data_IF_685285517253
#
_entry.id   IF_685285517253
#
_cell.length_a   1.000
_cell.length_b   1.000
_cell.length_c   1.000
_cell.angle_alpha   90.00
_cell.angle_beta   90.00
_cell.angle_gamma   90.00
#
_symmetry.space_group_name_H-M   'P 1'
#
loop_
_entity.id
_entity.type
_entity.pdbx_description
1 polymer ?
#
# COMPACT_ATOMS: atom_id res chain seq x y z
N UNK A 1 9.05 -3.01 9.60
CA UNK A 1 7.65 -3.34 9.54
C UNK A 1 7.04 -2.56 10.35
N UNK A 2 5.28 -2.96 9.66
CA UNK A 2 4.24 -1.82 10.46
C UNK A 2 4.67 -2.40 11.93
N UNK A 3 4.23 -2.01 13.29
CA UNK A 3 4.11 -2.26 14.47
C UNK A 3 5.71 -2.70 15.32
N UNK A 4 6.81 -2.86 14.39
CA UNK A 4 7.62 -3.72 14.70
C UNK A 4 8.56 -3.17 16.08
N UNK A 5 8.21 -2.06 16.42
CA UNK A 5 9.78 -1.66 17.95
C UNK A 5 8.61 -2.09 19.27
N UNK A 6 7.04 -1.63 18.96
CA UNK A 6 5.84 -2.75 20.16
C UNK A 6 5.77 -3.79 19.60
N UNK A 7 5.62 -4.40 18.70
CA UNK A 7 5.35 -6.14 18.76
C UNK A 7 6.63 -7.20 19.25
N UNK A 8 7.77 -7.03 18.83
CA UNK A 8 9.59 -6.79 19.07
C UNK A 8 9.34 -6.81 20.42
N UNK A 9 9.27 -5.80 20.96
CA UNK A 9 9.06 -5.64 22.97
C UNK A 9 8.09 -6.20 23.59
N UNK A 10 6.92 -6.55 23.56
CA UNK A 10 5.94 -8.02 23.83
C UNK A 10 6.25 -9.26 23.41
N UNK A 11 6.87 -9.61 22.85
CA UNK A 11 7.20 -10.75 22.18
C UNK A 11 8.47 -10.86 23.00
N UNK A 12 9.29 -10.06 23.05
CA UNK A 12 10.83 -10.43 24.05
C UNK A 12 10.12 -10.45 25.25
N UNK A 13 9.18 -10.05 25.77
CA UNK A 13 8.52 -10.15 27.11
C UNK A 13 8.59 -11.63 27.34
N UNK A 14 7.46 -11.73 26.61
CA UNK A 14 6.49 -13.02 26.39
C UNK A 14 7.48 -14.19 26.29
N UNK A 15 8.23 -14.25 25.59
CA UNK A 15 9.73 -15.49 25.45
C UNK A 15 10.70 -15.25 26.46
N UNK A 16 10.90 -14.18 27.50
CA UNK A 16 11.54 -14.47 28.48
C UNK A 16 10.62 -14.90 29.82
N UNK A 17 9.19 -14.22 30.07
CA UNK A 17 8.57 -14.84 30.92
C UNK A 17 8.46 -16.32 30.15
N UNK A 18 8.80 -17.16 29.62
CA UNK A 18 8.49 -18.63 29.16
C UNK A 18 10.32 -19.18 29.38
N UNK A 19 11.00 -18.58 29.91
CA UNK A 19 12.56 -19.03 29.96
C UNK A 19 13.23 -19.00 28.71
N UNK A 20 12.98 -18.12 27.70
CA UNK A 20 13.78 -18.38 25.79
C UNK A 20 15.04 -17.67 26.31
N UNK A 21 15.91 -17.76 26.04
CA UNK A 21 17.16 -16.71 25.98
C UNK A 21 16.81 -15.82 24.59
N UNK A 22 16.26 -14.39 24.80
CA UNK A 22 16.23 -13.77 23.48
C UNK A 22 16.70 -12.50 24.11
N UNK A 23 17.23 -11.59 22.82
CA UNK A 23 17.81 -10.37 23.22
C UNK A 23 17.13 -8.74 23.61
N UNK A 24 17.44 -8.05 24.04
CA UNK A 24 16.26 -7.03 24.65
C UNK A 24 15.92 -6.23 23.43
N UNK A 25 14.60 -6.05 23.39
CA UNK A 25 13.85 -5.17 22.40
C UNK A 25 14.57 -4.09 22.07
N UNK A 26 14.50 -3.93 20.59
CA UNK A 26 15.07 -2.59 20.13
C UNK A 26 14.47 -1.46 20.77
N UNK A 27 15.34 -0.39 21.35
CA UNK A 27 14.75 0.89 21.79
C UNK A 27 14.28 2.19 20.47
N UNK A 28 15.10 1.67 19.10
CA UNK A 28 14.80 2.79 18.43
C UNK A 28 13.31 2.99 17.70
N UNK A 29 12.90 3.99 17.84
CA UNK A 29 11.44 4.68 17.82
C UNK A 29 10.31 4.71 18.81
N UNK A 30 10.56 4.04 20.12
CA UNK A 30 10.04 3.80 20.87
C UNK A 30 9.35 5.07 21.36
N UNK A 31 9.60 6.39 20.97
CA UNK A 31 9.06 7.59 22.09
C UNK A 31 7.70 7.70 21.37
N UNK A 32 8.43 7.88 19.82
CA UNK A 32 6.84 8.02 19.14
C UNK A 32 5.99 7.21 19.31
N UNK A 33 6.05 6.06 19.31
CA UNK A 33 5.21 4.57 19.51
C UNK A 33 4.41 4.79 20.92
N UNK A 34 4.90 5.10 21.84
CA UNK A 34 4.62 5.28 23.42
C UNK A 34 3.45 6.46 23.25
N UNK A 35 3.97 7.38 22.26
CA UNK A 35 3.63 8.81 22.40
C UNK A 35 2.00 8.48 21.72
N UNK A 36 2.02 7.81 20.81
CA UNK A 36 0.40 6.99 20.41
C UNK A 36 0.08 5.99 20.95
N UNK A 37 0.32 5.30 21.36
CA UNK A 37 -0.06 4.43 22.67
C UNK A 37 -0.61 5.24 23.74
N UNK A 38 -0.26 5.93 24.03
CA UNK A 38 -0.20 6.65 25.63
C UNK A 38 -1.61 7.87 25.57
N UNK A 39 -1.60 8.20 23.66
CA UNK A 39 -2.88 9.11 23.58
C UNK A 39 -4.38 8.10 23.68
N UNK A 40 -4.21 6.87 23.12
CA UNK A 40 -4.99 5.85 22.89
C UNK A 40 -5.58 5.66 24.32
N UNK A 41 -4.10 5.08 25.25
CA UNK A 41 -5.29 4.55 26.77
C UNK A 41 -5.54 5.57 26.99
N UNK A 42 -4.78 6.93 27.18
CA UNK A 42 -5.58 7.97 28.22
C UNK A 42 -7.04 8.16 27.75
N UNK A 43 -7.44 8.15 26.89
CA UNK A 43 -9.09 8.88 26.15
C UNK A 43 -9.67 7.95 26.67
N UNK A 44 -11.03 8.62 27.29
CA UNK A 44 -11.94 8.41 27.83
C UNK A 44 -12.82 7.20 26.95
N UNK A 45 -13.34 7.66 25.56
CA UNK A 45 -13.60 7.35 24.80
C UNK A 45 -12.90 6.29 23.77
N UNK A 46 -12.48 5.17 24.26
CA UNK A 46 -11.15 4.33 24.13
C UNK A 46 -11.94 3.44 22.56
N UNK A 47 -11.51 4.13 21.56
CA UNK A 47 -12.15 3.62 20.69
C UNK A 47 -11.19 3.51 19.81
N UNK A 48 -10.79 2.10 19.39
CA UNK A 48 -9.51 1.39 18.72
C UNK A 48 -9.57 1.42 17.88
N UNK A 49 -11.08 1.32 16.65
CA UNK A 49 -11.35 0.96 15.72
C UNK A 49 -10.69 2.27 14.88
N UNK A 50 -11.12 3.44 15.36
CA UNK A 50 -10.11 4.85 14.98
C UNK A 50 -8.83 5.03 14.88
N UNK A 51 -8.02 3.83 15.03
CA UNK A 51 -6.64 4.05 16.05
C UNK A 51 -5.90 2.95 15.00
N UNK A 52 -5.06 3.27 14.35
CA UNK A 52 -4.16 2.63 13.47
C UNK A 52 -3.33 1.69 14.67
N UNK A 53 -3.25 2.22 15.65
CA UNK A 53 -2.25 1.27 16.92
C UNK A 53 -2.70 -0.31 16.60
N UNK A 54 -4.61 -0.17 16.56
CA UNK A 54 -4.92 -1.21 16.68
C UNK A 54 -4.78 -2.76 15.85
N UNK A 55 -4.58 -1.81 14.42
CA UNK A 55 -3.50 -3.26 13.70
C UNK A 55 -2.44 -4.02 14.20
N UNK A 56 -1.89 -3.46 15.52
CA UNK A 56 -0.97 -3.88 16.57
C UNK A 56 -1.41 -4.34 17.53
N UNK A 57 -2.72 -4.32 17.61
CA UNK A 57 -3.03 -4.90 19.30
C UNK A 57 -2.65 -5.92 19.79
N UNK A 58 -2.17 -6.85 19.57
CA UNK A 58 -1.94 -7.98 19.93
C UNK A 58 -0.66 -7.70 20.66
N UNK A 59 0.07 -6.83 20.69
CA UNK A 59 1.38 -6.44 21.75
C UNK A 59 1.00 -5.75 23.10
N UNK A 60 -0.69 -5.16 22.70
CA UNK A 60 -1.01 -4.32 23.54
C UNK A 60 -2.23 -5.08 23.99
N UNK A 61 -2.70 -6.13 24.30
CA UNK A 61 -3.77 -7.09 24.54
C UNK A 61 -3.87 -6.58 26.34
N UNK A 62 -2.87 -6.95 26.86
CA UNK A 62 -3.11 -6.57 28.58
C UNK A 62 -3.91 -5.63 28.54
N UNK A 63 -3.58 -4.42 27.74
CA UNK A 63 -4.30 -2.66 28.18
C UNK A 63 -5.97 -2.91 27.95
N UNK A 64 -5.97 -3.66 26.99
CA UNK A 64 -8.07 -3.84 26.63
C UNK A 64 -8.97 -3.48 28.05
N UNK A 65 -9.84 -3.13 27.86
CA UNK A 65 -11.03 -2.93 28.86
C UNK A 65 -12.23 -3.46 28.29
N UNK A 66 -13.18 -4.16 28.99
CA UNK A 66 -14.50 -4.48 28.25
C UNK A 66 -15.16 -3.56 27.40
N UNK A 67 -14.76 -2.10 28.06
CA UNK A 67 -15.92 -1.09 27.90
C UNK A 67 -14.83 -0.79 26.09
N UNK A 68 -14.10 -1.32 25.82
CA UNK A 68 -13.42 -0.91 24.63
C UNK A 68 -14.11 -1.02 23.36
N UNK A 69 -13.79 -0.32 22.29
CA UNK A 69 -14.61 -0.75 21.04
C UNK A 69 -13.40 -0.89 20.05
N UNK A 70 -13.31 -2.53 19.75
CA UNK A 70 -12.27 -2.52 19.48
C UNK A 70 -12.39 -3.50 17.67
N UNK A 71 -13.59 -4.22 17.58
CA UNK A 71 -14.00 -4.74 16.41
C UNK A 71 -14.85 -4.05 15.35
N UNK A 72 -14.33 -4.61 14.07
CA UNK A 72 -14.59 -3.82 12.92
C UNK A 72 -15.93 -4.36 12.79
N UNK A 73 -17.19 -4.36 11.40
CA UNK A 73 -18.16 -4.94 11.68
C UNK A 73 -18.05 -6.74 10.85
N UNK A 74 -16.97 -6.89 10.41
CA UNK A 74 -16.84 -8.60 10.26
C UNK A 74 -16.53 -9.55 11.46
N UNK A 75 -15.72 -8.46 12.98
CA UNK A 75 -15.09 -8.97 14.04
C UNK A 75 -13.97 -8.96 14.45
N UNK A 76 -13.36 -9.08 13.16
CA UNK A 76 -12.32 -8.29 12.99
C UNK A 76 -11.45 -7.20 14.04
N UNK A 77 -10.11 -7.36 14.27
CA UNK A 77 -9.16 -6.04 14.77
C UNK A 77 -8.92 -5.38 13.44
N UNK A 78 -9.26 -4.44 12.79
CA UNK A 78 -8.34 -3.51 11.93
C UNK A 78 -8.32 -5.34 10.38
N UNK A 79 -8.99 -5.70 10.57
CA UNK A 79 -8.62 -6.82 9.18
C UNK A 79 -7.21 -7.43 9.13
N UNK A 80 -6.59 -7.71 11.13
CA UNK A 80 -6.12 -8.36 10.99
C UNK A 80 -5.58 -9.59 11.98
N UNK A 81 -5.27 -10.34 11.38
CA UNK A 81 -5.92 -11.84 12.33
C UNK A 81 -5.24 -12.12 13.57
N UNK A 82 -3.42 -11.69 13.75
CA UNK A 82 -2.70 -11.59 14.31
C UNK A 82 -3.53 -10.42 16.12
N UNK A 83 -3.83 -9.47 15.68
CA UNK A 83 -4.46 -8.48 16.40
C UNK A 83 -6.12 -8.82 16.85
N UNK A 84 -6.50 -9.66 16.06
CA UNK A 84 -7.83 -10.42 16.47
C UNK A 84 -7.55 -11.63 17.23
N UNK A 85 -6.97 -12.26 17.23
CA UNK A 85 -5.97 -13.04 18.14
C UNK A 85 -5.60 -12.96 19.80
N UNK A 86 -4.77 -11.84 19.85
CA UNK A 86 -4.90 -10.66 20.85
C UNK A 86 -5.85 -10.65 21.36
N UNK A 87 -6.71 -10.14 20.96
CA UNK A 87 -8.46 -9.30 21.55
C UNK A 87 -8.96 -10.82 22.16
N UNK A 88 -9.14 -12.08 21.33
CA UNK A 88 -9.54 -13.43 21.64
C UNK A 88 -8.95 -13.86 23.06
N UNK A 89 -7.30 -13.13 23.05
CA UNK A 89 -6.76 -13.93 24.30
C UNK A 89 -7.18 -13.29 25.66
N UNK A 90 -7.48 -11.86 25.14
CA UNK A 90 -8.26 -10.74 26.32
C UNK A 90 -9.17 -10.65 27.18
N UNK A 91 -10.15 -11.27 26.26
CA UNK A 91 -11.81 -11.30 26.58
C UNK A 91 -12.16 -12.12 27.46
N UNK A 92 -12.56 -11.97 28.22
CA UNK A 92 -13.94 -13.30 28.53
C UNK A 92 -14.66 -13.91 27.97
N UNK A 93 -15.42 -15.45 27.87
CA UNK A 93 -15.74 -15.81 27.54
C UNK A 93 -17.16 -14.86 27.19
N UNK A 94 -17.28 -14.60 25.47
CA UNK A 94 -19.38 -14.20 25.13
C UNK A 94 -18.73 -13.53 24.10
N UNK A 95 -17.91 -12.18 23.92
CA UNK A 95 -17.65 -11.30 22.74
C UNK A 95 -16.70 -11.85 21.70
N UNK A 96 -16.13 -13.31 22.27
CA UNK A 96 -15.12 -13.64 20.87
C UNK A 96 -15.76 -14.68 19.78
N UNK A 97 -17.13 -14.84 19.54
CA UNK A 97 -17.79 -15.37 18.85
C UNK A 97 -17.57 -15.32 16.97
N UNK A 98 -18.03 -13.73 16.81
CA UNK A 98 -17.51 -13.24 16.00
C UNK A 98 -16.17 -13.18 15.46
N UNK A 99 -15.34 -12.98 16.44
CA UNK A 99 -13.69 -12.90 16.42
C UNK A 99 -13.41 -14.21 15.66
N UNK A 100 -13.73 -14.89 16.29
CA UNK A 100 -13.36 -16.53 15.80
C UNK A 100 -14.24 -17.44 14.48
N UNK A 101 -14.97 -16.79 14.24
CA UNK A 101 -15.84 -16.77 13.08
C UNK A 101 -15.01 -16.42 11.34
N UNK A 102 -14.57 -15.04 11.76
CA UNK A 102 -13.63 -14.31 11.18
C UNK A 102 -12.48 -14.97 10.84
N UNK A 103 -11.53 -15.31 12.09
CA UNK A 103 -10.46 -16.29 11.78
C UNK A 103 -10.47 -17.20 11.04
N UNK A 104 -11.58 -18.34 11.10
CA UNK A 104 -11.90 -19.38 10.55
C UNK A 104 -12.75 -19.01 9.09
N UNK A 105 -12.83 -17.93 8.82
CA UNK A 105 -13.26 -17.37 7.61
C UNK A 105 -12.39 -17.27 6.45
N UNK A 106 -11.35 -16.90 6.98
CA UNK A 106 -10.04 -15.96 5.99
C UNK A 106 -8.68 -17.18 6.25
N UNK A 107 -8.75 -18.46 6.99
CA UNK A 107 -8.36 -19.86 7.17
C UNK A 107 -7.96 -20.37 5.54
N UNK A 108 -6.87 -20.63 5.33
CA UNK A 108 -6.23 -20.80 3.89
C UNK A 108 -6.52 -23.02 4.26
N UNK A 109 -6.91 -23.92 3.14
CA UNK A 109 -6.99 -25.09 3.47
C UNK A 109 -6.09 -25.82 3.89
N UNK A 110 -4.60 -25.24 4.02
CA UNK A 110 -3.68 -25.39 4.97
C UNK A 110 -3.33 -25.25 6.45
N UNK A 111 -4.27 -24.35 6.76
CA UNK A 111 -4.18 -24.20 7.97
C UNK A 111 -3.61 -22.46 8.35
N UNK A 112 -3.01 -22.29 7.38
CA UNK A 112 -2.15 -20.96 6.80
C UNK A 112 -3.61 -19.42 7.04
N UNK A 113 -2.94 -18.42 7.76
CA UNK A 113 -3.79 -17.36 7.82
C UNK A 113 -2.90 -15.90 6.91
N UNK A 114 -3.36 -15.25 6.31
CA UNK A 114 -2.99 -14.17 5.80
C UNK A 114 -2.08 -13.02 6.58
N UNK A 115 -1.42 -12.39 6.60
CA UNK A 115 -1.12 -11.40 7.64
C UNK A 115 -2.45 -10.09 7.44
N UNK A 116 -3.01 -9.95 6.59
CA UNK A 116 -4.46 -8.90 6.83
C UNK A 116 -5.07 -9.43 5.87
N UNK A 117 -6.48 -9.34 6.47
CA UNK A 117 -7.78 -9.59 5.51
C UNK A 117 -9.14 -9.49 5.75
N UNK A 118 -9.80 -8.69 5.21
CA UNK A 118 -9.46 -8.88 3.87
C UNK A 118 -8.73 -7.42 3.57
N UNK A 119 -8.44 -7.26 2.70
CA UNK A 119 -7.69 -6.22 1.64
C UNK A 119 -8.27 -5.55 0.42
N UNK A 120 -9.85 -6.23 0.16
CA UNK A 120 -10.48 -6.21 -1.03
C UNK A 120 -10.42 -4.72 -1.40
N UNK A 121 -10.88 -4.04 -0.71
CA UNK A 121 -10.91 -2.26 -1.71
C UNK A 121 -9.23 -1.95 -2.43
N UNK A 122 -8.09 -2.28 -1.64
CA UNK A 122 -6.98 -2.59 -2.38
C UNK A 122 -6.36 -3.20 -3.51
N UNK A 123 -7.01 -4.19 -3.05
CA UNK A 123 -7.00 -5.68 -4.19
C UNK A 123 -7.57 -4.98 -5.75
N UNK A 124 -9.09 -4.84 -5.61
CA UNK A 124 -9.68 -4.08 -6.93
C UNK A 124 -8.74 -3.09 -7.29
N UNK A 125 -8.43 -1.57 -6.26
CA UNK A 125 -8.05 -0.48 -7.26
C UNK A 125 -6.52 -0.70 -7.89
N UNK A 126 -6.01 -1.19 -7.08
CA UNK A 126 -4.70 -1.69 -7.67
C UNK A 126 -4.49 -2.35 -9.23
N UNK A 127 -5.73 -3.50 -9.26
CA UNK A 127 -5.98 -4.43 -10.18
C UNK A 127 -6.49 -3.22 -11.18
N UNK A 128 -7.36 -2.85 -11.12
CA UNK A 128 -7.86 -2.13 -12.52
C UNK A 128 -6.44 -1.22 -12.43
N UNK A 129 -6.34 -0.53 -11.86
CA UNK A 129 -5.45 0.86 -12.00
C UNK A 129 -4.31 0.14 -12.94
N UNK A 130 -3.70 -0.93 -13.07
CA UNK A 130 -2.53 -1.37 -13.32
C UNK A 130 -3.15 -1.95 -15.01
N UNK A 131 -4.35 -2.50 -14.91
CA UNK A 131 -4.64 -2.89 -16.74
C UNK A 131 -5.42 -1.81 -17.09
N UNK A 132 -5.79 -0.52 -16.74
CA UNK A 132 -6.23 0.37 -16.66
C UNK A 132 -5.40 1.35 -18.13
N UNK A 133 -4.23 1.33 -16.94
CA UNK A 133 -2.86 1.52 -17.43
C UNK A 133 -2.31 1.17 -18.79
N UNK A 134 -2.37 0.09 -18.91
CA UNK A 134 -2.45 -0.93 -19.76
C UNK A 134 -3.26 -0.81 -20.77
N UNK A 135 -4.22 -0.27 -21.46
CA UNK A 135 -5.02 -0.06 -21.67
C UNK A 135 -5.99 -1.64 -22.36
N UNK A 136 -5.72 -2.56 -21.27
CA UNK A 136 -6.30 -3.41 -21.64
C UNK A 136 -8.11 -4.20 -20.92
N UNK A 137 -8.27 -2.85 -20.27
CA UNK A 137 -9.79 -2.44 -19.84
C UNK A 137 -10.21 -1.22 -20.09
N UNK A 138 -11.66 -1.31 -19.78
CA UNK A 138 -12.62 -0.09 -20.15
C UNK A 138 -13.38 0.03 -19.04
N UNK A 139 -14.17 1.03 -18.55
CA UNK A 139 -14.89 0.94 -17.69
C UNK A 139 -16.06 0.02 -17.42
N UNK A 140 -16.61 -0.29 -18.60
CA UNK A 140 -17.42 -1.07 -19.34
C UNK A 140 -17.05 -2.16 -19.63
N UNK A 141 -15.53 -2.40 -19.13
CA UNK A 141 -15.16 -4.46 -19.81
C UNK A 141 -15.90 -5.10 -18.65
N UNK A 142 -16.66 -6.25 -19.03
CA UNK A 142 -17.81 -7.49 -18.09
C UNK A 142 -16.54 -8.02 -17.18
N UNK A 143 -17.34 -7.89 -15.65
CA UNK A 143 -16.62 -8.12 -14.41
C UNK A 143 -16.15 -6.47 -13.71
N UNK A 144 -15.72 -5.45 -14.73
CA UNK A 144 -15.41 -4.24 -14.31
C UNK A 144 -16.22 -3.55 -13.34
N UNK A 145 -17.23 -3.37 -13.98
CA UNK A 145 -18.14 -2.40 -13.26
C UNK A 145 -18.79 -2.76 -12.03
N UNK A 146 -19.22 -3.83 -11.50
CA UNK A 146 -19.28 -4.42 -9.85
C UNK A 146 -18.29 -4.38 -9.20
N UNK A 147 -17.29 -4.09 -9.75
CA UNK A 147 -16.01 -4.06 -8.61
C UNK A 147 -15.63 -2.18 -8.51
N UNK A 148 -16.32 -1.49 -9.24
CA UNK A 148 -16.04 -0.31 -9.35
C UNK A 148 -17.40 0.13 -8.37
N UNK A 149 -18.20 -0.36 -8.46
CA UNK A 149 -19.48 -0.11 -7.38
C UNK A 149 -19.53 -0.42 -5.91
N UNK A 150 -18.24 -1.75 -5.92
CA UNK A 150 -18.29 -1.87 -4.80
C UNK A 150 -17.18 -0.78 -4.24
N UNK A 151 -16.34 -0.35 -4.89
CA UNK A 151 -14.90 0.95 -4.28
C UNK A 151 -16.49 2.17 -4.09
N UNK A 152 -16.82 1.89 -4.60
CA UNK A 152 -18.23 3.34 -4.93
C UNK A 152 -19.11 3.42 -3.39
N UNK A 153 -19.40 2.15 -2.99
CA UNK A 153 -20.22 2.02 -2.11
C UNK A 153 -19.72 2.16 -0.73
N UNK A 154 -18.36 1.93 -0.73
CA UNK A 154 -17.69 2.38 0.55
C UNK A 154 -16.86 3.44 0.98
N UNK A 155 -17.11 4.04 -0.21
CA UNK A 155 -16.32 5.59 -0.50
C UNK A 155 -16.94 6.52 0.52
N UNK A 156 -15.92 7.27 1.35
CA UNK A 156 -16.68 8.09 1.97
C UNK A 156 -16.06 9.86 1.19
N UNK A 157 -17.00 10.80 1.39
CA UNK A 157 -16.73 12.04 0.31
C UNK A 157 -16.23 13.19 1.56
N UNK A 158 -16.13 12.72 2.74
CA UNK A 158 -15.20 13.25 3.76
C UNK A 158 -14.12 12.87 4.31
N UNK A 159 -13.66 11.14 4.20
CA UNK A 159 -12.44 10.95 4.54
C UNK A 159 -11.75 9.61 3.69
N UNK A 160 -12.78 9.53 2.21
CA UNK A 160 -12.18 8.33 1.41
C UNK A 160 -12.43 7.13 1.40
N UNK A 161 -11.32 6.10 1.39
CA UNK A 161 -11.41 4.80 1.88
C UNK A 161 -10.12 4.17 2.33
N UNK A 162 -10.32 2.93 2.83
CA UNK A 162 -8.95 2.32 3.54
C UNK A 162 -8.43 1.33 2.41
N UNK A 163 -7.99 -0.34 2.67
CA UNK A 163 -7.14 -1.00 1.91
C UNK A 163 -8.87 -2.22 1.98
N UNK A 164 -9.71 -1.63 2.87
CA UNK A 164 -11.02 -2.80 2.95
C UNK A 164 -11.97 -2.35 3.50
N UNK A 165 -13.02 -2.87 3.05
CA UNK A 165 -14.39 -2.39 3.30
C UNK A 165 -14.99 -2.66 4.41
N UNK A 166 -14.41 -3.56 5.62
CA UNK A 166 -14.47 -3.52 6.88
C UNK A 166 -13.71 -2.53 7.93
N UNK A 167 -12.84 -1.28 7.23
CA UNK A 167 -11.33 -0.99 8.13
C UNK A 167 -11.86 0.57 8.02
N UNK A 168 -12.17 1.08 9.40
CA UNK A 168 -13.05 1.88 9.69
C UNK A 168 -12.01 3.29 9.23
N UNK A 169 -11.05 3.27 9.65
CA UNK A 169 -9.53 4.25 8.94
C UNK A 169 -9.45 4.00 8.19
N UNK A 170 -9.73 5.04 7.09
CA UNK A 170 -9.15 5.44 5.92
C UNK A 170 -7.65 6.02 5.55
N UNK A 171 -6.98 5.95 4.82
CA UNK A 171 -5.87 6.51 4.53
C UNK A 171 -6.02 7.35 2.76
N UNK A 172 -4.54 8.46 3.01
CA UNK A 172 -4.51 9.09 1.42
C UNK A 172 -3.91 8.34 0.44
N UNK A 173 -3.49 6.82 0.70
CA UNK A 173 -2.86 5.96 -0.16
C UNK A 173 -3.70 5.37 -1.51
N UNK A 174 -4.63 4.41 0.00
CA UNK A 174 -6.12 4.04 -0.94
C UNK A 174 -6.98 4.60 -1.56
N UNK A 175 -7.06 6.15 -0.84
CA UNK A 175 -8.08 6.80 -0.79
C UNK A 175 -7.30 7.67 -2.23
N UNK A 176 -6.75 7.89 -2.77
CA UNK A 176 -5.98 8.02 -4.01
C UNK A 176 -5.95 7.29 -4.93
N UNK A 177 -5.82 6.20 -4.56
CA UNK A 177 -5.99 4.76 -5.86
C UNK A 177 -7.57 5.16 -6.18
N UNK A 178 -8.39 4.81 -5.24
CA UNK A 178 -10.07 4.65 -5.27
C UNK A 178 -10.57 6.01 -6.11
N UNK A 179 -10.04 6.66 -5.79
CA UNK A 179 -10.37 8.12 -5.96
C UNK A 179 -10.10 7.93 -7.98
N UNK A 180 -8.66 7.70 -8.07
CA UNK A 180 -8.27 7.39 -9.71
C UNK A 180 -9.36 6.81 -10.58
N UNK A 181 -9.13 5.45 -9.90
CA UNK A 181 -10.35 4.32 -10.58
C UNK A 181 -12.01 4.97 -10.46
N UNK A 182 -12.29 5.47 -9.92
CA UNK A 182 -13.93 5.98 -9.25
C UNK A 182 -13.85 6.87 -10.82
N UNK A 183 -13.09 7.94 -10.86
CA UNK A 183 -12.86 9.58 -11.30
C UNK A 183 -12.76 8.82 -12.84
N UNK A 184 -11.82 7.97 -13.31
CA UNK A 184 -11.45 7.37 -14.29
C UNK A 184 -12.68 6.45 -15.40
N UNK A 185 -13.82 5.88 -14.31
CA UNK A 185 -14.71 5.61 -14.78
C UNK A 185 -16.08 5.98 -14.77
N UNK A 186 -15.89 7.63 -14.09
CA UNK A 186 -17.01 8.12 -14.27
C UNK A 186 -17.85 8.44 -13.20
N UNK A 187 -17.52 8.10 -11.87
CA UNK A 187 -18.46 7.99 -10.70
C UNK A 187 -17.94 9.74 -10.40
N UNK A 188 -19.00 10.23 -9.53
CA UNK A 188 -18.91 11.92 -8.83
C UNK A 188 -18.00 11.70 -7.72
N UNK A 189 -16.09 11.54 -7.95
CA UNK A 189 -15.25 11.75 -6.52
C UNK A 189 -14.96 12.86 -7.33
N UNK A 190 -14.69 13.88 -5.74
CA UNK A 190 -14.51 15.26 -6.11
C UNK A 190 -13.07 15.05 -5.27
N UNK A 191 -12.26 16.60 -5.07
CA UNK A 191 -10.71 16.35 -5.10
C UNK A 191 -10.25 16.95 -3.59
N UNK A 192 -11.61 17.56 -3.08
CA UNK A 192 -11.48 18.39 -1.89
C UNK A 192 -11.64 17.30 -0.97
N UNK A 193 -11.75 15.67 -0.99
CA UNK A 193 -11.64 14.99 -0.24
C UNK A 193 -9.72 15.21 0.01
N UNK A 194 -8.95 15.41 -0.49
CA UNK A 194 -7.93 15.01 -0.13
C UNK A 194 -7.50 16.72 0.57
N UNK A 195 -8.13 17.38 1.08
CA UNK A 195 -8.09 18.16 2.05
C UNK A 195 -7.85 17.91 3.71
N UNK A 196 -9.01 16.64 3.63
CA UNK A 196 -8.76 15.70 4.92
C UNK A 196 -7.17 15.53 5.09
N UNK A 197 -6.27 15.17 3.92
CA UNK A 197 -4.99 14.79 4.24
C UNK A 197 -3.97 16.01 4.31
N UNK A 198 -4.59 16.89 4.17
CA UNK A 198 -3.44 18.37 3.74
C UNK A 198 -2.70 18.28 5.13
N UNK A 199 -1.58 18.17 5.57
CA UNK A 199 -0.89 19.29 6.53
C UNK A 199 -0.54 20.07 6.00
N UNK A 200 0.90 20.75 6.94
CA UNK A 200 0.97 21.60 7.06
C UNK A 200 2.69 22.05 5.30
N UNK A 201 3.42 21.23 5.59
CA UNK A 201 4.03 21.31 4.64
C UNK A 201 4.08 19.79 3.55
N UNK A 202 3.39 18.71 3.66
CA UNK A 202 3.55 17.25 2.92
C UNK A 202 2.00 16.90 3.71
N UNK A 203 1.82 15.95 2.66
CA UNK A 203 0.49 15.27 2.90
C UNK A 203 0.54 14.02 3.58
N UNK A 204 -0.43 13.77 4.86
CA UNK A 204 -0.56 12.34 5.83
C UNK A 204 -1.02 11.65 4.73
N UNK A 205 -0.49 10.47 5.02
CA UNK A 205 -1.15 8.91 5.01
C UNK A 205 -2.02 8.84 5.83
N UNK A 206 -1.60 8.48 7.12
CA UNK A 206 -2.67 8.44 8.01
C UNK A 206 -2.15 9.74 9.24
N UNK A 207 -3.25 10.60 9.48
CA UNK A 207 -2.85 11.41 10.70
C UNK A 207 -2.29 10.57 11.88
N UNK A 208 -1.14 10.91 12.30
CA UNK A 208 -0.49 11.20 13.27
C UNK A 208 0.63 9.83 13.04
N UNK A 209 1.02 9.96 11.51
CA UNK A 209 1.57 8.86 11.59
C UNK A 209 2.99 9.28 11.98
N UNK A 210 4.40 8.30 12.00
CA UNK A 210 5.47 8.97 12.28
C UNK A 210 6.37 9.05 11.58
N UNK A 211 6.34 8.55 10.21
CA UNK A 211 6.78 8.54 8.72
C UNK A 211 6.39 8.94 8.27
N UNK A 212 6.43 10.00 6.85
CA UNK A 212 5.61 9.84 5.74
C UNK A 212 5.68 8.67 4.87
N UNK A 213 5.25 8.53 4.05
CA UNK A 213 4.73 7.54 2.48
C UNK A 213 5.60 8.18 1.31
N UNK A 214 6.25 7.91 0.40
CA UNK A 214 6.55 8.55 -0.55
C UNK A 214 5.62 7.84 -1.57
N UNK A 215 5.31 6.59 -1.38
CA UNK A 215 4.19 5.78 -2.20
C UNK A 215 3.37 7.11 -2.31
N UNK A 216 2.36 6.89 -1.37
CA UNK A 216 1.38 7.73 -1.06
C UNK A 216 0.91 9.49 -1.34
N UNK A 217 2.66 9.94 -1.26
CA UNK A 217 2.33 11.23 -2.01
C UNK A 217 2.78 11.11 -3.40
N UNK A 218 3.21 9.93 -4.03
CA UNK A 218 3.44 10.62 -6.03
C UNK A 218 2.28 9.46 -6.23
N UNK A 219 1.37 8.59 -5.52
CA UNK A 219 -0.39 8.41 -5.75
C UNK A 219 -1.36 9.67 -5.98
N UNK A 220 -1.06 9.98 -4.53
CA UNK A 220 -1.70 11.53 -4.35
C UNK A 220 -1.11 12.32 -5.41
N UNK A 221 -0.30 12.52 -5.53
CA UNK A 221 0.44 13.43 -7.25
C UNK A 221 -0.44 12.76 -8.78
N UNK A 222 -0.28 11.71 -8.36
CA UNK A 222 -1.30 10.90 -10.20
C UNK A 222 -2.57 11.17 -9.86
N UNK A 223 -3.42 11.09 -8.79
CA UNK A 223 -5.00 11.26 -8.64
C UNK A 223 -4.97 13.00 -8.91
N UNK A 224 -4.10 13.91 -8.44
CA UNK A 224 -4.15 14.94 -8.68
C UNK A 224 -4.18 15.31 -9.99
N UNK A 225 -3.80 14.80 -10.82
CA UNK A 225 -3.11 15.24 -12.05
C UNK A 225 -4.52 15.20 -12.92
N UNK A 226 -5.32 14.27 -12.60
CA UNK A 226 -6.67 14.16 -13.06
C UNK A 226 -7.74 15.38 -12.54
N UNK A 227 -7.15 16.00 -11.35
CA UNK A 227 -8.11 17.41 -10.93
C UNK A 227 -7.71 19.04 -10.44
N UNK A 228 -7.67 19.08 -12.40
CA UNK A 228 -7.58 20.50 -12.40
C UNK A 228 -8.41 21.39 -11.83
N UNK A 229 -9.51 20.39 -11.67
CA UNK A 229 -10.61 21.60 -11.15
C UNK A 229 -10.69 22.28 -9.73
N UNK A 230 -9.90 21.94 -8.91
CA UNK A 230 -9.76 22.00 -7.87
C UNK A 230 -8.96 23.47 -7.50
N UNK A 231 -9.48 24.32 -6.91
CA UNK A 231 -8.82 26.17 -6.83
C UNK A 231 -7.28 26.10 -6.14
N UNK A 232 -7.28 24.73 -5.13
CA UNK A 232 -6.08 24.22 -4.79
C UNK A 232 -4.65 23.66 -5.64
N UNK A 233 -5.27 23.19 -6.58
CA UNK A 233 -4.40 22.32 -7.69
C UNK A 233 -3.15 22.35 -7.78
N UNK A 234 -2.69 23.63 -8.05
CA UNK A 234 -1.05 23.83 -8.32
C UNK A 234 -0.55 24.15 -7.13
N UNK A 235 -1.39 25.08 -5.98
CA UNK A 235 -0.56 24.97 -4.55
C UNK A 235 -0.07 23.60 -4.12
N UNK A 236 -1.01 22.43 -4.26
CA UNK A 236 -1.00 20.86 -3.85
C UNK A 236 -0.12 20.19 -4.43
N UNK A 237 0.37 20.42 -6.12
CA UNK A 237 1.42 19.70 -6.41
C UNK A 237 2.38 20.21 -6.33
N UNK A 238 2.86 21.80 -5.63
CA UNK A 238 3.87 22.41 -5.81
C UNK A 238 4.31 21.76 -3.61
N UNK A 239 3.28 21.93 -3.06
CA UNK A 239 3.54 21.10 -2.01
C UNK A 239 4.45 19.58 -1.63
N UNK A 240 3.32 18.47 -2.66
CA UNK A 240 4.00 17.42 -2.38
C UNK A 240 5.26 17.54 -3.23
N UNK A 241 5.57 18.08 -4.49
CA UNK A 241 6.87 17.54 -5.12
C UNK A 241 7.39 18.89 -4.21
N UNK A 242 7.40 19.33 -3.65
CA UNK A 242 8.77 19.57 -2.22
C UNK A 242 8.68 18.91 -1.30
N UNK A 243 8.14 18.16 -0.60
CA UNK A 243 7.59 16.74 -0.02
C UNK A 243 8.60 15.55 -0.51
N UNK A 244 8.42 15.50 -1.83
CA UNK A 244 9.50 14.04 -2.97
C UNK A 244 10.55 14.75 -2.46
N UNK A 245 10.99 15.62 -2.77
CA UNK A 245 12.17 16.97 -2.57
C UNK A 245 13.26 16.58 -1.07
N UNK A 246 12.67 16.92 -0.06
CA UNK A 246 13.03 16.41 1.13
C UNK A 246 12.99 15.37 1.77
N UNK A 247 12.27 14.34 1.13
CA UNK A 247 12.46 12.79 1.05
C UNK A 247 13.40 12.58 0.36
N UNK A 248 13.65 12.89 -0.85
CA UNK A 248 15.00 11.85 -1.46
C UNK A 248 16.40 12.39 -0.67
N UNK A 249 16.61 11.36 -0.19
CA UNK A 249 17.88 11.33 0.94
C UNK A 249 19.58 10.86 -0.57
N UNK A 250 19.29 12.02 -0.91
CA UNK A 250 21.03 12.07 -1.62
C UNK A 250 20.74 11.24 -2.76
N UNK A 251 19.61 10.89 -3.71
CA UNK A 251 19.29 10.90 -4.90
C UNK A 251 19.89 9.28 -5.37
N UNK A 252 20.21 8.59 -4.88
CA UNK A 252 20.86 7.33 -4.95
C UNK A 252 18.93 6.13 -5.42
N UNK A 253 17.86 6.15 -4.77
CA UNK A 253 17.04 5.99 -4.85
C UNK A 253 15.96 5.75 -3.57
N UNK A 254 14.86 5.66 -4.04
CA UNK A 254 13.61 5.85 -2.53
C UNK A 254 13.26 4.73 -2.11
N UNK A 255 13.21 4.98 -0.99
CA UNK A 255 12.32 4.06 0.41
C UNK A 255 11.04 4.19 0.08
N UNK A 256 10.01 2.98 0.86
CA UNK A 256 8.54 3.77 0.94
C UNK A 256 7.89 2.33 2.26
N UNK A 257 7.54 3.22 2.93
CA UNK A 257 7.26 2.20 4.35
C UNK A 257 6.00 1.06 4.13
N UNK A 258 5.29 0.99 2.76
CA UNK A 258 4.70 0.02 2.44
C UNK A 258 5.07 -0.66 1.53
N UNK A 259 6.51 -0.54 0.64
CA UNK A 259 6.95 -1.52 -0.21
C UNK A 259 8.15 -1.80 0.17
N UNK A 260 8.76 -2.91 0.28
CA UNK A 260 10.11 -2.86 0.21
C UNK A 260 11.24 -3.16 -1.02
N UNK A 261 10.65 -2.92 -2.05
CA UNK A 261 11.06 -2.72 -3.17
C UNK A 261 11.50 -1.09 -3.93
N UNK A 262 12.45 -0.35 -4.16
CA UNK A 262 12.18 1.29 -4.60
C UNK A 262 12.02 0.76 -6.03
N UNK A 263 12.05 -0.08 -7.09
CA UNK A 263 10.83 0.29 -8.32
C UNK A 263 9.63 0.13 -8.01
N UNK A 264 9.02 -0.28 -6.81
CA UNK A 264 7.58 -0.12 -6.79
C UNK A 264 7.12 1.44 -6.81
N UNK A 265 7.65 2.04 -5.77
CA UNK A 265 7.73 3.71 -6.02
C UNK A 265 8.36 4.52 -6.76
N UNK A 266 9.66 4.01 -7.47
CA UNK A 266 9.94 4.76 -8.88
C UNK A 266 9.28 4.69 -9.83
N UNK A 267 8.89 3.26 -10.30
CA UNK A 267 7.81 2.86 -11.08
C UNK A 267 6.74 3.82 -10.99
N UNK A 268 6.13 4.17 -10.19
CA UNK A 268 4.53 5.37 -10.02
C UNK A 268 4.96 6.79 -10.51
N UNK A 269 6.39 7.21 -9.66
CA UNK A 269 6.64 8.40 -9.60
C UNK A 269 6.85 8.62 -11.45
N UNK A 270 7.33 8.09 -12.08
CA UNK A 270 8.16 7.89 -13.55
C UNK A 270 6.91 8.74 -14.15
N UNK A 271 5.21 7.94 -13.77
CA UNK A 271 3.93 8.84 -14.25
C UNK A 271 3.48 10.16 -13.61
N UNK A 272 3.27 9.97 -12.49
CA UNK A 272 3.41 11.16 -11.53
C UNK A 272 3.96 12.42 -11.69
N UNK A 273 5.14 12.08 -11.93
CA UNK A 273 5.84 13.00 -12.01
C UNK A 273 6.64 14.38 -13.78
N UNK A 274 5.86 13.46 -14.19
CA UNK A 274 6.09 13.56 -16.01
C UNK A 274 5.48 14.99 -16.28
N UNK A 275 6.19 16.08 -16.59
CA UNK A 275 5.30 17.55 -16.89
C UNK A 275 5.25 18.12 -15.39
N UNK A 276 5.54 17.73 -14.63
CA UNK A 276 5.62 18.81 -13.28
C UNK A 276 6.81 18.40 -12.56
N UNK A 277 7.67 17.66 -12.38
CA UNK A 277 9.24 17.53 -11.84
C UNK A 277 9.93 16.70 -12.93
N UNK A 278 10.47 17.32 -14.09
CA UNK A 278 11.20 15.98 -15.04
C UNK A 278 12.59 15.75 -14.24
N UNK A 279 13.10 17.03 -14.07
CA UNK A 279 14.69 16.41 -13.30
C UNK A 279 14.28 14.74 -11.91
N UNK A 280 13.45 15.46 -11.21
CA UNK A 280 12.97 14.18 -10.64
C UNK A 280 12.40 13.04 -11.42
N UNK A 281 11.64 13.03 -12.13
CA UNK A 281 11.29 11.87 -12.81
C UNK A 281 12.63 11.38 -13.40
N UNK A 282 13.34 12.53 -14.65
CA UNK A 282 14.35 11.34 -15.32
C UNK A 282 15.53 10.86 -13.98
N UNK A 283 16.25 11.56 -12.67
CA UNK A 283 16.24 10.80 -11.87
C UNK A 283 16.48 8.99 -11.69
N UNK A 284 15.03 8.78 -11.35
CA UNK A 284 13.94 7.78 -10.91
C UNK A 284 14.22 6.78 -12.25
N UNK A 285 14.49 7.36 -13.90
CA UNK A 285 14.11 6.89 -15.06
C UNK A 285 15.85 6.38 -15.07
N UNK A 286 16.78 6.81 -14.85
CA UNK A 286 18.25 6.71 -15.26
C UNK A 286 18.65 5.70 -13.87
N UNK A 287 17.98 5.86 -12.54
CA UNK A 287 18.31 4.81 -11.83
C UNK A 287 17.79 3.07 -12.35
N UNK A 288 16.70 3.55 -12.58
CA UNK A 288 15.64 2.00 -13.58
C UNK A 288 16.80 1.28 -14.61
N UNK A 289 16.91 2.66 -15.45
CA UNK A 289 18.11 1.93 -16.85
C UNK A 289 19.11 1.12 -16.17
N UNK A 290 20.09 1.69 -14.88
CA UNK A 290 21.17 2.02 -14.76
C UNK A 290 21.48 -0.08 -13.81
N UNK A 291 19.89 -0.46 -13.74
CA UNK A 291 19.89 -1.43 -12.39
C UNK A 291 19.04 -2.86 -13.19
N UNK A 292 18.69 -2.80 -14.38
CA UNK A 292 18.80 -4.24 -14.84
C UNK A 292 19.48 -4.95 -14.91
N UNK A 293 19.23 -6.05 -14.08
CA UNK A 293 20.31 -7.55 -14.52
C UNK A 293 20.10 -8.24 -15.49
N UNK A 294 21.46 -8.83 -15.30
CA UNK A 294 21.93 -9.86 -16.51
C UNK A 294 20.83 -10.63 -17.29
N UNK A 295 20.00 -10.98 -16.46
CA UNK A 295 18.69 -11.66 -16.94
C UNK A 295 17.72 -11.05 -17.54
N UNK A 296 17.93 -9.89 -17.80
CA UNK A 296 16.53 -8.82 -18.24
C UNK A 296 15.65 -8.00 -16.87
N UNK A 297 15.82 -8.85 -15.71
CA UNK A 297 14.87 -8.64 -14.91
C UNK A 297 15.26 -7.38 -14.22
N UNK A 298 14.38 -7.09 -13.17
CA UNK A 298 15.00 -6.60 -11.85
C UNK A 298 14.47 -6.42 -10.46
N UNK A 299 15.20 -6.62 -8.96
CA UNK A 299 15.22 -7.22 -8.34
C UNK A 299 16.47 -6.50 -7.35
N UNK A 300 15.65 -5.61 -6.04
CA UNK A 300 16.51 -5.13 -4.99
C UNK A 300 17.21 -5.80 -4.46
N UNK A 301 16.68 -6.92 -4.07
CA UNK A 301 17.54 -8.14 -3.16
C UNK A 301 18.03 -8.69 -3.72
N UNK A 302 18.83 -8.84 -5.12
CA UNK A 302 19.76 -9.14 -6.02
C UNK A 302 19.03 -10.18 -6.80
N UNK A 303 18.34 -11.03 -6.62
CA UNK A 303 17.41 -11.79 -7.78
C UNK A 303 16.24 -10.71 -8.50
N UNK A 304 16.23 -10.89 -9.74
CA UNK A 304 15.09 -10.34 -10.18
C UNK A 304 13.65 -11.01 -10.06
N UNK A 305 12.73 -10.33 -9.99
CA UNK A 305 11.30 -10.71 -9.43
C UNK A 305 10.34 -10.09 -10.44
N UNK A 306 9.29 -11.03 -10.49
CA UNK A 306 8.39 -10.69 -11.85
C UNK A 306 7.50 -10.04 -11.03
N UNK A 307 7.21 -8.98 -10.29
CA UNK A 307 6.61 -7.97 -9.60
C UNK A 307 7.88 -6.86 -9.88
N UNK A 308 8.62 -6.74 -9.18
CA UNK A 308 9.54 -5.65 -9.70
C UNK A 308 9.79 -5.38 -11.30
N UNK A 309 9.87 -6.31 -12.13
CA UNK A 309 10.32 -5.77 -13.22
C UNK A 309 9.13 -6.10 -14.49
N UNK A 310 8.02 -6.23 -13.57
CA UNK A 310 6.78 -5.08 -14.08
C UNK A 310 6.59 -3.69 -13.61
N UNK A 311 6.82 -3.78 -12.79
CA UNK A 311 6.87 -2.08 -12.40
C UNK A 311 7.28 -1.07 -13.28
N UNK A 312 8.92 -1.76 -13.90
CA UNK A 312 10.18 -1.31 -14.68
C UNK A 312 9.22 -1.41 -15.65
N UNK A 313 9.01 -1.94 -16.33
CA UNK A 313 8.47 -2.26 -17.88
C UNK A 313 7.42 -1.69 -18.13
N UNK A 314 6.11 -1.49 -16.96
CA UNK A 314 5.52 -0.72 -17.54
C UNK A 314 5.90 0.40 -17.53
N UNK A 315 6.54 1.20 -16.45
CA UNK A 315 7.16 2.42 -16.17
C UNK A 315 7.55 2.84 -17.49
N UNK A 316 8.87 2.23 -18.21
CA UNK A 316 9.62 2.67 -19.35
C UNK A 316 8.69 2.15 -20.54
N UNK A 317 7.95 1.05 -20.81
CA UNK A 317 6.72 1.91 -22.03
C UNK A 317 5.90 2.83 -21.68
N UNK A 318 5.56 3.27 -20.72
CA UNK A 318 4.72 4.83 -20.73
C UNK A 318 5.70 6.06 -21.18
N UNK A 319 6.68 5.77 -20.40
CA UNK A 319 7.98 6.98 -20.69
C UNK A 319 8.55 6.68 -22.19
N UNK A 320 8.05 5.56 -22.97
CA UNK A 320 8.70 5.44 -24.55
C UNK A 320 7.36 6.36 -25.77
N UNK A 321 5.96 5.90 -24.93
CA UNK A 321 4.93 6.60 -25.79
C UNK A 321 5.28 7.88 -25.41
N UNK A 322 5.46 8.53 -24.36
CA UNK A 322 5.01 10.23 -24.12
C UNK A 322 6.40 10.99 -24.10
N UNK A 323 7.56 10.33 -24.04
CA UNK A 323 8.60 11.22 -23.53
C UNK A 323 9.62 11.04 -24.90
N UNK A 324 10.38 9.81 -25.15
CA UNK A 324 11.61 9.44 -25.75
C UNK A 324 11.06 8.21 -25.67
N UNK A 325 11.94 7.36 -27.02
CA UNK A 325 12.35 6.36 -27.33
C UNK A 325 13.41 5.19 -26.08
N UNK A 326 13.17 4.55 -25.27
CA UNK A 326 13.80 3.61 -24.18
C UNK A 326 14.60 2.57 -25.23
N UNK A 327 15.52 2.19 -25.34
CA UNK A 327 16.33 0.99 -26.08
C UNK A 327 15.81 0.04 -25.57
N UNK A 328 15.07 -0.56 -27.19
CA UNK A 328 14.55 -1.76 -27.34
C UNK A 328 15.08 -3.32 -26.92
N UNK A 329 16.21 -3.32 -26.68
CA UNK A 329 16.80 -4.05 -26.20
C UNK A 329 16.25 -4.64 -24.50
N UNK A 330 16.47 -3.16 -23.82
CA UNK A 330 16.41 -3.13 -22.57
C UNK A 330 14.46 -3.38 -22.38
N UNK A 331 13.56 -3.14 -23.12
CA UNK A 331 12.18 -3.56 -23.05
C UNK A 331 12.00 -5.17 -23.35
N UNK A 332 12.67 -5.43 -24.58
CA UNK A 332 12.72 -6.85 -24.93
C UNK A 332 12.97 -7.94 -23.99
N UNK A 333 14.37 -7.50 -23.09
CA UNK A 333 14.86 -8.54 -21.40
C UNK A 333 13.76 -8.71 -20.60
N UNK A 334 13.50 -7.37 -20.22
CA UNK A 334 12.43 -7.17 -19.50
C UNK A 334 10.82 -7.98 -19.39
N UNK A 335 10.51 -7.97 -20.79
CA UNK A 335 9.09 -8.77 -21.66
C UNK A 335 9.45 -9.97 -21.34
N UNK A 336 10.67 -10.07 -22.30
CA UNK A 336 10.70 -11.97 -22.16
C UNK A 336 11.34 -12.37 -20.73
N UNK A 337 11.95 -11.99 -19.89
CA UNK A 337 11.79 -12.34 -18.35
C UNK A 337 10.24 -12.76 -18.09
N UNK A 338 9.63 -11.92 -18.17
CA UNK A 338 8.36 -11.82 -17.58
C UNK A 338 7.35 -13.04 -18.29
N UNK A 339 7.61 -13.32 -19.18
CA UNK A 339 7.37 -14.41 -20.19
C UNK A 339 7.80 -15.64 -19.49
N UNK A 340 9.03 -15.46 -19.39
CA UNK A 340 8.96 -16.90 -18.35
C UNK A 340 8.48 -17.28 -17.43
N UNK A 341 8.39 -16.27 -16.12
CA UNK A 341 7.97 -16.12 -15.13
C UNK A 341 6.70 -16.21 -14.89
N UNK A 342 5.65 -16.15 -16.11
CA UNK A 342 3.94 -16.87 -16.17
C UNK A 342 4.50 -18.72 -15.99
N UNK A 343 5.26 -19.29 -16.76
CA UNK A 343 5.09 -20.65 -16.35
C UNK A 343 5.92 -20.97 -14.81
N UNK A 344 6.75 -20.39 -14.81
CA UNK A 344 7.51 -20.48 -13.14
C UNK A 344 6.80 -19.37 -11.99
N UNK A 345 5.96 -19.23 -11.74
CA UNK A 345 5.77 -17.86 -11.15
C UNK A 345 6.05 -18.03 -9.49
N UNK A 346 7.36 -17.21 -8.79
CA UNK A 346 7.32 -17.46 -7.53
C UNK A 346 6.96 -16.20 -6.77
N UNK A 347 5.91 -16.19 -6.16
CA UNK A 347 5.14 -15.37 -5.15
C UNK A 347 6.35 -14.56 -4.45
N UNK A 348 6.76 -13.75 -4.48
CA UNK A 348 7.72 -12.85 -3.54
C UNK A 348 7.16 -11.84 -2.48
N UNK A 349 6.84 -12.01 -1.53
CA UNK A 349 6.35 -10.93 -0.63
C UNK A 349 7.64 -9.78 -0.18
N UNK A 350 6.72 -9.10 -1.01
CA UNK A 350 7.56 -7.72 -1.06
C UNK A 350 6.64 -6.39 0.08
N UNK A 351 5.35 -6.58 -0.28
CA UNK A 351 4.41 -5.52 0.74
C UNK A 351 5.08 -5.56 2.55
N UNK A 352 5.05 -4.91 2.98
CA UNK A 352 5.14 -4.18 4.00
C UNK A 352 3.62 -4.10 5.24
N UNK A 353 3.29 -5.39 5.91
CA UNK A 353 2.57 -5.52 6.88
C UNK A 353 3.47 -5.41 8.19
N UNK A 354 2.66 -6.48 9.56
CA UNK A 354 3.47 -6.53 10.18
C UNK A 354 4.96 -7.36 9.80
N UNK A 355 4.39 -8.35 9.33
CA UNK A 355 5.20 -8.89 8.16
C UNK A 355 5.30 -8.67 6.70
N UNK A 356 6.14 -8.88 5.96
CA UNK A 356 6.16 -8.98 4.40
C UNK A 356 4.57 -9.84 3.69
N UNK A 357 4.14 -9.81 2.97
CA UNK A 357 2.94 -10.34 2.50
C UNK A 357 3.02 -9.98 0.50
N UNK A 358 2.35 -10.79 0.15
CA UNK A 358 2.16 -10.77 -1.35
C UNK A 358 0.70 -10.52 -1.83
N UNK A 359 0.14 -9.45 -2.21
CA UNK A 359 -1.12 -9.36 -2.65
C UNK A 359 -1.51 -9.87 -3.76
N UNK A 360 -1.79 -11.11 -4.34
CA UNK A 360 -2.24 -12.47 -5.38
C UNK A 360 -2.46 -11.05 -6.87
N UNK A 361 -3.53 -10.56 -6.31
CA UNK A 361 -4.65 -9.84 -7.67
C UNK A 361 -3.73 -8.44 -8.52
N UNK A 362 -3.28 -7.75 -7.13
CA UNK A 362 -2.45 -6.35 -7.84
C UNK A 362 -0.77 -6.88 -8.67
N UNK A 363 -0.25 -7.93 -8.53
CA UNK A 363 0.74 -7.85 -9.39
C UNK A 363 0.38 -8.61 -10.13
N UNK A 364 0.01 -9.83 -10.16
CA UNK A 364 -0.75 -10.46 -11.36
C UNK A 364 -1.51 -9.01 -12.35
N UNK A 365 -1.79 -8.23 -11.85
CA UNK A 365 -2.23 -7.31 -12.77
C UNK A 365 -1.13 -6.08 -13.37
N UNK A 366 -0.31 -6.31 -12.60
CA UNK A 366 0.86 -5.45 -13.25
C UNK A 366 1.99 -6.21 -14.16
N UNK A 367 1.96 -7.85 -13.80
CA UNK A 367 3.01 -8.56 -14.99
C UNK A 367 2.24 -8.60 -16.28
N UNK A 368 0.33 -8.55 -15.58
CA UNK A 368 -0.18 -9.00 -17.29
C UNK A 368 -0.32 -7.40 -17.76
N UNK A 369 -0.64 -6.41 -17.25
CA UNK A 369 -0.49 -5.06 -17.75
C UNK A 369 0.60 -4.71 -18.67
N UNK A 370 2.38 -4.98 -17.85
CA UNK A 370 3.17 -4.58 -18.57
C UNK A 370 3.66 -5.46 -19.80
N UNK A 371 3.09 -6.73 -20.09
CA UNK A 371 3.35 -7.65 -20.64
C UNK A 371 2.18 -7.66 -22.13
N UNK A 372 0.72 -7.10 -21.66
CA UNK A 372 -0.47 -6.62 -22.65
C UNK A 372 0.25 -5.53 -23.34
N UNK A 373 1.15 -4.31 -22.50
CA UNK A 373 1.35 -2.95 -23.49
C UNK A 373 2.58 -2.98 -23.90
N UNK A 374 3.01 -4.04 -23.69
CA UNK A 374 4.76 -4.22 -24.59
C UNK A 374 4.28 -5.13 -25.75
N UNK A 375 3.36 -5.90 -25.63
CA UNK A 375 2.76 -6.34 -27.17
C UNK A 375 1.99 -5.43 -27.91
N UNK A 376 0.91 -4.68 -27.30
CA UNK A 376 0.23 -3.49 -28.03
C UNK A 376 1.28 -2.65 -28.63
N UNK A 377 2.32 -2.43 -28.16
CA UNK A 377 3.07 -1.49 -28.56
C UNK A 377 4.10 -1.83 -30.14
N UNK A 378 4.64 -3.18 -29.81
CA UNK A 378 5.64 -3.99 -30.78
C UNK A 378 4.91 -4.77 -31.91
N UNK A 379 3.80 -5.39 -31.62
CA UNK A 379 3.34 -6.65 -31.91
C UNK A 379 1.72 -5.87 -32.68
#
# INVERSE_FOLDING_TARGET
TIGFPIIAAALTREAARVGLDVPLPPIRFAGAYRKKVQALLDSPDRDWCASTVSFSLEALRDALHETDMVLEGNGSVSSSPSATAGYLLSVQNGTAAKSLEYLRAIQQADGSIPAVAPIDLFEIAWTINHLRLAGAIEPDTPGVRPLLDELWRVWSPAEGCGYSSYLSVADSDDTSMCFTVLRWSGYPVTPEIFEHYEGEDHFYCYHGETNPALSAHVRLLAALRSAEDHPWHTMWIDKIVNALHRFDENGSYWWDKWHSSPYYVSGVALHALLDVDDPLAHSRLKWILRTQNDDGGWGYLGESTAEETAYCLEALLHWTTHVETIDKTVLDAAALYLQKQLQDYRETPLWIGKSLYYPAGPVKAAVLGALYSYSSMFF
#
